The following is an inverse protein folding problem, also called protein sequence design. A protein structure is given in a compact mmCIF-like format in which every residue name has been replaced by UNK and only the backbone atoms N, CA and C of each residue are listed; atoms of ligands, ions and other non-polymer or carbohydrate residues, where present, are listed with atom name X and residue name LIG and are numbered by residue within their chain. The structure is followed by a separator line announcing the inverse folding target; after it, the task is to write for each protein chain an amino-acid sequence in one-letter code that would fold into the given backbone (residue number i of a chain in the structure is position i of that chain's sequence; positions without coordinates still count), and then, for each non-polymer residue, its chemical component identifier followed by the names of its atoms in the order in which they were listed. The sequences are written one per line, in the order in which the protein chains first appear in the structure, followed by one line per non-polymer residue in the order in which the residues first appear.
data_IF_284813488643
#
_entry.id   IF_284813488643
#
_cell.length_a   1.000
_cell.length_b   1.000
_cell.length_c   1.000
_cell.angle_alpha   90.00
_cell.angle_beta   90.00
_cell.angle_gamma   90.00
#
_symmetry.space_group_name_H-M   'P 1'
#
loop_
_entity.id
_entity.type
_entity.pdbx_description
1 polymer ?
#
# COMPACT_ATOMS: atom_id res chain seq x y z
N UNK A 1 -4.21 32.75 -27.08
CA UNK A 1 -4.27 31.39 -27.45
C UNK A 1 -2.49 30.74 -27.45
N UNK A 2 -1.71 30.92 -27.29
CA UNK A 2 -0.44 30.82 -26.74
C UNK A 2 0.24 30.43 -25.70
N UNK A 3 -0.64 30.71 -24.18
CA UNK A 3 0.10 30.66 -23.11
C UNK A 3 -0.30 29.01 -22.54
N UNK A 4 -0.93 28.39 -23.57
CA UNK A 4 -1.62 27.32 -23.01
C UNK A 4 -0.97 25.90 -23.44
N UNK A 5 0.56 25.79 -24.24
CA UNK A 5 1.14 25.21 -24.44
C UNK A 5 2.72 24.75 -23.41
N UNK A 6 2.88 26.01 -22.17
CA UNK A 6 3.66 25.93 -21.53
C UNK A 6 3.71 25.25 -20.23
N UNK A 7 3.00 24.19 -19.88
CA UNK A 7 2.39 23.42 -18.69
C UNK A 7 3.33 22.19 -18.63
N UNK A 8 3.83 21.76 -19.94
CA UNK A 8 3.87 20.31 -20.34
C UNK A 8 4.86 19.47 -20.12
N UNK A 9 6.13 20.47 -19.48
CA UNK A 9 7.77 19.41 -19.15
C UNK A 9 8.18 20.09 -18.33
N UNK A 10 8.27 20.60 -17.21
CA UNK A 10 9.39 21.15 -16.46
C UNK A 10 9.96 19.69 -15.81
N UNK A 11 11.21 19.16 -15.82
CA UNK A 11 11.73 18.34 -15.24
C UNK A 11 11.59 18.26 -13.67
N UNK A 12 11.27 17.31 -13.31
CA UNK A 12 10.78 17.27 -11.81
C UNK A 12 11.98 18.00 -10.85
N UNK A 13 11.56 19.12 -10.21
CA UNK A 13 12.78 19.87 -9.60
C UNK A 13 13.63 18.40 -8.68
N UNK A 14 14.95 18.93 -8.92
CA UNK A 14 15.65 17.89 -7.73
C UNK A 14 14.79 17.83 -6.39
N UNK A 15 14.68 18.86 -5.17
CA UNK A 15 13.42 18.77 -4.08
C UNK A 15 12.97 17.67 -4.09
N UNK A 16 11.74 16.95 -5.34
CA UNK A 16 10.44 16.49 -5.38
C UNK A 16 11.27 15.26 -5.52
N UNK A 17 12.04 14.78 -6.60
CA UNK A 17 12.86 13.68 -6.46
C UNK A 17 13.36 12.83 -5.14
N UNK A 18 14.20 14.01 -4.04
CA UNK A 18 14.70 13.73 -2.97
C UNK A 18 13.06 13.17 -2.09
N UNK A 19 12.32 14.09 -1.69
CA UNK A 19 11.24 13.72 -1.27
C UNK A 19 10.61 11.98 -1.56
N UNK A 20 10.17 12.26 -2.74
CA UNK A 20 9.87 10.90 -3.20
C UNK A 20 10.72 9.47 -2.61
N UNK A 21 11.88 9.64 -3.32
CA UNK A 21 13.35 8.79 -2.61
C UNK A 21 12.74 8.70 -1.70
N UNK A 22 12.95 9.63 -0.19
CA UNK A 22 13.25 9.68 1.09
C UNK A 22 11.32 9.14 1.66
N UNK A 23 10.54 9.33 1.52
CA UNK A 23 9.24 8.67 1.64
C UNK A 23 9.07 7.32 1.51
N UNK A 24 9.44 7.01 -0.22
CA UNK A 24 9.38 5.42 -0.41
C UNK A 24 10.24 4.78 0.58
N UNK A 25 11.73 5.07 0.64
CA UNK A 25 13.08 4.10 1.12
C UNK A 25 12.21 4.10 2.65
N UNK A 26 11.44 5.50 3.25
CA UNK A 26 11.18 5.25 4.79
C UNK A 26 9.82 4.28 5.08
N UNK A 27 8.90 4.40 3.56
CA UNK A 27 7.66 3.21 3.98
C UNK A 27 7.97 1.92 3.54
N UNK A 28 8.98 1.78 2.96
CA UNK A 28 9.56 -0.03 2.29
C UNK A 28 9.95 0.01 3.74
N UNK A 29 10.93 0.60 4.73
CA UNK A 29 11.90 -0.27 6.04
C UNK A 29 10.63 -0.05 7.15
N UNK A 30 9.56 0.54 7.01
CA UNK A 30 8.44 0.14 8.13
C UNK A 30 8.19 -0.83 7.71
N UNK A 31 7.41 -1.02 6.32
CA UNK A 31 6.55 -1.94 6.03
C UNK A 31 7.42 -3.48 6.49
N UNK A 32 8.70 -3.90 6.09
CA UNK A 32 9.44 -4.82 6.38
C UNK A 32 9.68 -4.88 8.39
N UNK A 33 10.01 -3.57 8.62
CA UNK A 33 10.00 -3.69 10.10
C UNK A 33 8.99 -4.40 11.02
N UNK A 34 7.41 -3.99 10.13
CA UNK A 34 6.09 -4.63 10.71
C UNK A 34 6.00 -6.32 10.36
N UNK A 35 6.52 -6.53 9.30
CA UNK A 35 6.61 -8.09 8.47
C UNK A 35 7.10 -8.91 9.47
N UNK A 36 8.63 -8.20 9.69
CA UNK A 36 9.12 -9.17 10.77
C UNK A 36 8.52 -9.19 11.91
N UNK A 37 8.06 -8.12 12.93
CA UNK A 37 7.59 -8.05 13.76
C UNK A 37 6.43 -8.85 14.18
N UNK A 38 5.73 -8.63 13.39
CA UNK A 38 4.41 -9.71 13.26
C UNK A 38 4.61 -11.22 13.41
N UNK A 39 5.68 -11.43 13.09
CA UNK A 39 6.46 -12.84 13.16
C UNK A 39 6.34 -13.36 14.17
N UNK A 40 6.94 -12.75 15.37
CA UNK A 40 6.84 -13.24 16.79
C UNK A 40 5.71 -13.73 17.21
N UNK A 41 4.73 -12.31 17.06
CA UNK A 41 3.07 -12.14 17.00
C UNK A 41 2.17 -13.45 16.71
N UNK A 42 2.84 -13.99 15.15
CA UNK A 42 2.14 -15.13 14.82
C UNK A 42 2.50 -16.37 15.05
N UNK A 43 3.46 -16.63 16.02
CA UNK A 43 4.32 -17.82 16.20
C UNK A 43 3.68 -18.32 18.22
N UNK A 44 3.42 -17.01 18.49
CA UNK A 44 2.92 -17.20 19.30
C UNK A 44 1.45 -17.38 19.88
N UNK A 45 0.60 -17.07 18.25
CA UNK A 45 -1.15 -16.93 18.35
C UNK A 45 -1.79 -18.09 17.55
N UNK A 46 -0.84 -18.60 16.56
CA UNK A 46 -0.83 -19.68 15.27
C UNK A 46 -1.90 -18.92 14.49
N UNK A 47 -2.39 -17.91 14.64
CA UNK A 47 -4.04 -17.16 14.09
C UNK A 47 -3.80 -16.80 12.86
N UNK A 48 -4.67 -17.58 11.78
CA UNK A 48 -4.42 -16.99 10.11
C UNK A 48 -4.49 -15.95 10.18
N UNK A 49 -5.46 -14.96 10.53
CA UNK A 49 -5.76 -13.42 10.00
C UNK A 49 -3.85 -12.58 10.26
N UNK A 50 -3.58 -13.29 11.02
CA UNK A 50 -2.03 -12.87 11.70
C UNK A 50 -0.70 -12.85 10.31
N UNK A 51 -1.34 -14.02 9.75
CA UNK A 51 -0.53 -14.85 9.18
C UNK A 51 -0.36 -13.68 7.71
N UNK A 52 -2.19 -13.27 7.19
CA UNK A 52 -2.25 -12.48 6.02
C UNK A 52 -1.86 -11.25 6.35
N UNK A 53 -2.11 -10.53 7.10
CA UNK A 53 -2.16 -9.18 7.59
C UNK A 53 -0.21 -9.25 7.71
N UNK A 54 0.69 -9.87 7.94
CA UNK A 54 2.06 -9.84 7.88
C UNK A 54 1.89 -10.34 6.82
N UNK A 55 1.91 -11.17 5.68
CA UNK A 55 2.11 -10.78 4.13
C UNK A 55 1.74 -9.52 3.44
N UNK A 56 0.50 -8.75 4.22
CA UNK A 56 -0.01 -7.61 3.38
C UNK A 56 1.03 -6.12 3.71
N UNK A 57 2.05 -7.17 4.65
CA UNK A 57 3.01 -5.73 5.09
C UNK A 57 4.00 -6.21 4.26
N UNK A 58 4.62 -7.41 3.90
CA UNK A 58 5.53 -7.38 3.14
C UNK A 58 5.48 -7.04 1.40
N UNK A 59 3.82 -7.59 0.73
CA UNK A 59 3.90 -6.73 -0.62
C UNK A 59 3.79 -5.68 -0.38
N UNK A 60 3.52 -4.59 0.78
CA UNK A 60 3.43 -2.92 0.76
C UNK A 60 4.95 -2.33 0.72
N UNK A 61 5.74 -3.75 1.68
CA UNK A 61 7.35 -3.41 1.27
C UNK A 61 7.71 -3.66 -0.23
N UNK A 62 7.55 -4.86 -0.91
CA UNK A 62 7.70 -4.77 -2.30
C UNK A 62 7.30 -3.91 -3.07
N UNK A 63 5.86 -3.75 -2.96
CA UNK A 63 5.67 -2.15 -3.88
C UNK A 63 6.46 -1.14 -3.63
N UNK A 64 6.73 -0.63 -2.46
CA UNK A 64 7.57 0.18 -1.99
C UNK A 64 9.10 0.47 -2.76
N UNK A 65 9.49 -1.04 -2.52
CA UNK A 65 10.94 -1.20 -3.54
C UNK A 65 10.56 -0.88 -4.81
N UNK A 66 9.58 -1.81 -5.38
CA UNK A 66 9.62 -1.51 -7.04
C UNK A 66 9.53 -0.33 -7.26
N UNK A 67 8.21 0.59 -6.46
CA UNK A 67 8.39 2.04 -6.78
C UNK A 67 9.53 2.73 -6.62
N UNK A 68 10.47 2.72 -6.05
CA UNK A 68 11.93 3.31 -6.09
C UNK A 68 12.99 3.45 -7.75
N UNK A 69 12.64 2.87 -8.85
CA UNK A 69 12.81 2.63 -9.76
C UNK A 69 12.45 3.98 -10.43
N UNK A 70 11.42 4.39 -10.01
CA UNK A 70 11.33 5.66 -10.63
C UNK A 70 11.86 6.90 -10.74
N UNK A 71 12.06 7.70 -9.27
CA UNK A 71 12.72 8.09 -8.97
C UNK A 71 14.26 7.81 -8.92
N UNK A 72 14.88 6.71 -9.14
CA UNK A 72 16.37 6.36 -9.28
C UNK A 72 16.27 6.58 -10.72
N UNK A 73 15.87 6.05 -11.84
CA UNK A 73 16.19 6.56 -13.16
C UNK A 73 15.86 7.70 -13.53
N UNK A 74 15.14 8.14 -12.87
CA UNK A 74 15.17 10.03 -13.10
C UNK A 74 16.55 10.81 -12.53
N UNK A 75 16.79 10.20 -11.30
CA UNK A 75 18.28 10.90 -10.71
C UNK A 75 19.63 10.20 -11.54
N UNK A 76 19.83 9.12 -12.05
CA UNK A 76 20.54 8.74 -12.88
C UNK A 76 20.90 9.47 -14.15
N UNK A 77 19.41 10.05 -14.67
CA UNK A 77 19.47 10.35 -15.97
C UNK A 77 19.35 9.44 -17.07
N UNK A 78 18.88 8.12 -16.40
CA UNK A 78 18.93 7.02 -17.57
C UNK A 78 17.55 7.40 -18.66
N UNK A 79 17.64 8.11 -19.93
CA UNK A 79 16.60 7.83 -20.69
C UNK A 79 15.25 7.23 -20.61
N UNK A 80 14.40 7.43 -21.19
CA UNK A 80 13.35 7.65 -21.11
C UNK A 80 12.70 5.26 -21.53
N UNK A 81 13.69 5.33 -21.97
CA UNK A 81 13.93 4.14 -23.10
C UNK A 81 14.40 2.54 -22.07
N UNK A 82 13.24 1.23 -21.66
CA UNK A 82 12.37 0.87 -23.09
C UNK A 82 12.23 -0.76 -22.25
N UNK A 83 10.80 -1.12 -22.02
CA UNK A 83 10.91 -1.91 -22.20
C UNK A 83 10.45 -2.94 -20.40
N UNK A 84 11.67 -2.63 -19.30
CA UNK A 84 10.93 -2.30 -17.90
C UNK A 84 10.19 -1.87 -17.57
N UNK A 85 9.12 -1.46 -18.09
CA UNK A 85 7.96 -0.79 -17.36
C UNK A 85 6.66 -1.06 -17.39
N UNK A 86 6.61 -2.40 -18.45
CA UNK A 86 5.78 -3.04 -18.22
C UNK A 86 5.91 -4.11 -17.09
N UNK A 87 7.04 -4.92 -17.28
CA UNK A 87 7.45 -5.80 -16.18
C UNK A 87 6.84 -5.15 -14.79
N UNK A 88 7.88 -3.90 -14.40
CA UNK A 88 7.22 -3.22 -13.13
C UNK A 88 6.02 -2.98 -13.04
N UNK A 89 5.72 -2.12 -13.31
CA UNK A 89 4.12 -2.07 -13.42
C UNK A 89 2.89 -3.13 -13.51
N UNK A 90 3.35 -4.15 -13.92
CA UNK A 90 2.91 -5.23 -13.43
C UNK A 90 3.12 -6.07 -11.71
N UNK A 91 4.20 -6.00 -11.86
CA UNK A 91 4.69 -6.44 -10.32
C UNK A 91 4.61 -5.35 -9.39
N UNK A 92 4.23 -4.01 -9.35
CA UNK A 92 3.73 -3.19 -8.90
C UNK A 92 2.22 -3.38 -8.53
N UNK A 93 1.57 -3.58 -9.55
CA UNK A 93 -0.08 -3.54 -9.54
C UNK A 93 -0.36 -5.03 -8.88
N UNK A 94 0.53 -6.49 -9.03
CA UNK A 94 0.15 -7.51 -8.39
C UNK A 94 0.58 -7.68 -7.07
N UNK A 95 1.66 -6.84 -6.53
CA UNK A 95 2.03 -6.92 -5.15
C UNK A 95 1.35 -5.83 -3.97
N UNK A 96 0.70 -4.90 -5.03
CA UNK A 96 -0.43 -3.70 -4.51
C UNK A 96 -1.38 -4.61 -4.15
N UNK A 97 -2.00 -5.01 -5.32
CA UNK A 97 -3.54 -6.18 -5.45
C UNK A 97 -3.63 -7.71 -3.91
N UNK A 98 -2.05 -8.04 -4.12
CA UNK A 98 -1.91 -9.23 -2.94
C UNK A 98 -2.03 -8.13 -1.44
N UNK A 99 -1.27 -6.84 -1.37
CA UNK A 99 -1.09 -6.33 -0.21
C UNK A 99 -2.60 -6.17 0.47
N UNK A 100 -3.51 -5.73 -0.48
CA UNK A 100 -5.00 -5.15 -0.17
C UNK A 100 -5.98 -6.32 0.09
N UNK A 101 -5.60 -7.48 -0.82
CA UNK A 101 -6.76 -8.65 -0.41
C UNK A 101 -5.59 -9.56 0.68
N UNK A 102 -4.68 -9.52 0.43
CA UNK A 102 -4.36 -10.18 2.12
C UNK A 102 -4.86 -9.72 3.34
N UNK A 103 -4.78 -8.14 3.54
CA UNK A 103 -5.32 -7.11 4.47
C UNK A 103 -7.00 -7.86 4.45
N UNK A 104 -7.71 -7.45 3.26
CA UNK A 104 -8.99 -7.73 3.33
C UNK A 104 -9.00 -9.00 4.49
N UNK A 105 -8.45 -10.71 3.39
CA UNK A 105 -9.05 -11.38 4.42
C UNK A 105 -8.42 -11.77 5.48
N UNK A 106 -7.33 -10.84 5.84
CA UNK A 106 -7.17 -11.23 7.60
C UNK A 106 -8.26 -10.48 8.58
N UNK A 107 -9.01 -9.77 7.97
CA UNK A 107 -10.33 -9.23 8.80
C UNK A 107 -11.09 -10.43 8.59
N UNK A 108 -11.51 -11.00 7.27
CA UNK A 108 -12.39 -12.44 6.90
C UNK A 108 -12.64 -13.49 7.47
N UNK A 109 -11.08 -13.65 7.91
CA UNK A 109 -10.74 -14.71 8.07
C UNK A 109 -11.38 -15.79 9.26
N UNK A 110 -12.43 -15.08 10.16
CA UNK A 110 -13.51 -15.82 11.13
C UNK A 110 -14.41 -16.92 10.26
N UNK A 111 -14.69 -15.48 8.89
CA UNK A 111 -16.12 -15.86 8.20
C UNK A 111 -15.53 -17.18 7.23
N UNK A 112 -14.42 -17.20 6.74
CA UNK A 112 -13.88 -18.56 5.68
C UNK A 112 -13.17 -19.59 6.35
N UNK A 113 -13.04 -19.52 8.18
CA UNK A 113 -12.49 -20.41 8.68
C UNK A 113 -12.84 -21.73 8.43
N UNK A 114 -13.91 -21.63 8.29
CA UNK A 114 -14.71 -23.37 8.08
C UNK A 114 -14.47 -24.04 6.61
N UNK A 115 -14.35 -23.38 5.84
CA UNK A 115 -13.58 -23.69 4.47
C UNK A 115 -11.84 -24.42 4.87
N UNK A 116 -12.03 -25.31 3.98
CA UNK A 116 -11.24 -26.03 4.40
C UNK A 116 -9.91 -26.12 2.61
N UNK A 117 -10.27 -25.33 2.03
CA UNK A 117 -9.38 -24.94 0.83
C UNK A 117 -8.32 -23.81 1.12
N UNK A 118 -7.30 -24.17 0.26
CA UNK A 118 -5.89 -23.27 -0.01
C UNK A 118 -6.09 -21.66 -0.18
N UNK A 119 -6.49 -20.91 0.61
CA UNK A 119 -7.44 -19.65 0.27
C UNK A 119 -5.99 -18.80 -0.50
N UNK A 120 -4.63 -19.06 -0.45
CA UNK A 120 -3.78 -18.26 -1.28
C UNK A 120 -3.27 -18.58 -2.05
N UNK A 121 -3.89 -19.38 -2.75
CA UNK A 121 -4.27 -19.72 -3.97
C UNK A 121 -5.06 -18.56 -5.19
N UNK A 122 -6.28 -19.06 -4.30
CA UNK A 122 -7.67 -17.96 -4.97
C UNK A 122 -6.68 -16.65 -4.73
N UNK A 123 -6.40 -16.42 -3.71
CA UNK A 123 -5.76 -14.45 -3.40
C UNK A 123 -4.99 -14.40 -4.85
N UNK A 124 -4.00 -15.15 -5.11
CA UNK A 124 -2.80 -15.28 -5.93
C UNK A 124 -3.70 -14.82 -7.16
N UNK A 125 -4.56 -15.85 -7.39
CA UNK A 125 -4.87 -15.63 -8.73
C UNK A 125 -5.97 -14.36 -9.22
N UNK A 126 -6.98 -14.18 -8.16
CA UNK A 126 -7.65 -12.94 -8.27
C UNK A 126 -6.40 -11.35 -8.23
N UNK A 127 -5.11 -11.41 -7.62
CA UNK A 127 -4.59 -10.30 -7.90
C UNK A 127 -3.86 -10.68 -9.45
N UNK A 128 -3.78 -11.49 -9.98
CA UNK A 128 -3.16 -11.69 -11.11
C UNK A 128 -3.81 -10.59 -12.38
N UNK A 129 -5.57 -11.37 -11.99
CA UNK A 129 -6.37 -11.13 -13.30
C UNK A 129 -6.77 -9.42 -12.76
N UNK A 130 -6.68 -8.83 -12.02
CA UNK A 130 -6.79 -7.68 -11.30
C UNK A 130 -5.78 -6.75 -12.11
N UNK A 131 -4.52 -7.27 -12.00
CA UNK A 131 -3.24 -6.68 -12.25
C UNK A 131 -3.16 -6.60 -14.06
N UNK A 132 -3.16 -7.95 -14.61
CA UNK A 132 -3.58 -8.00 -16.12
C UNK A 132 -4.47 -7.32 -16.72
N UNK A 133 -5.73 -7.26 -16.12
CA UNK A 133 -7.00 -6.02 -16.68
C UNK A 133 -6.94 -4.63 -16.81
N UNK A 134 -5.68 -4.39 -15.33
CA UNK A 134 -5.72 -2.56 -15.02
C UNK A 134 -4.82 -2.76 -15.89
N UNK A 135 -3.38 -3.29 -16.24
CA UNK A 135 -2.65 -2.82 -17.62
C UNK A 135 -3.25 -2.96 -18.90
N UNK A 136 -4.30 -3.82 -19.29
CA UNK A 136 -4.86 -3.95 -20.95
C UNK A 136 -5.46 -2.75 -20.89
N UNK A 137 -6.39 -1.98 -19.75
CA UNK A 137 -7.55 -1.39 -19.90
C UNK A 137 -7.07 0.23 -19.04
N UNK A 138 -6.03 0.36 -18.35
CA UNK A 138 -5.80 1.62 -17.72
C UNK A 138 -4.42 1.85 -18.02
N UNK A 139 -4.23 2.12 -19.14
CA UNK A 139 -2.79 3.43 -19.98
C UNK A 139 -2.75 4.44 -18.96
N UNK A 140 -3.74 5.22 -18.42
CA UNK A 140 -3.21 6.20 -17.29
C UNK A 140 -3.13 5.76 -15.93
N UNK A 141 -3.17 4.81 -15.47
CA UNK A 141 -2.91 4.15 -14.08
C UNK A 141 -3.86 4.61 -13.29
N UNK A 142 -5.19 4.69 -13.27
CA UNK A 142 -6.09 5.50 -12.59
C UNK A 142 -6.91 4.47 -11.97
N UNK A 143 -7.21 3.52 -12.72
CA UNK A 143 -8.14 1.97 -12.82
C UNK A 143 -7.32 0.94 -11.60
N UNK A 144 -5.95 0.80 -11.40
CA UNK A 144 -5.84 0.17 -10.12
C UNK A 144 -5.88 0.65 -9.08
N UNK A 145 -5.60 2.05 -8.69
CA UNK A 145 -5.39 2.79 -7.74
C UNK A 145 -7.20 3.03 -7.29
N UNK A 146 -8.14 3.61 -8.11
CA UNK A 146 -9.21 3.15 -7.82
C UNK A 146 -9.86 1.66 -7.58
N UNK A 147 -9.55 0.89 -8.10
CA UNK A 147 -9.49 -1.04 -7.30
C UNK A 147 -9.32 -0.82 -5.91
N UNK A 148 -7.84 -0.48 -5.60
CA UNK A 148 -7.19 -0.44 -4.85
C UNK A 148 -7.65 -0.19 -3.38
N UNK A 149 -8.76 1.43 -3.58
CA UNK A 149 -9.32 2.45 -2.97
C UNK A 149 -10.49 1.75 -2.56
N UNK A 150 -10.95 0.98 -3.19
CA UNK A 150 -12.44 0.65 -3.32
C UNK A 150 -12.31 -0.61 -2.30
N UNK A 151 -10.95 -1.70 -2.79
CA UNK A 151 -11.02 -2.82 -1.84
C UNK A 151 -10.73 -2.37 -0.31
N UNK A 152 -9.50 -0.92 -0.26
CA UNK A 152 -9.46 -0.74 1.03
C UNK A 152 -10.35 0.04 1.84
N UNK A 153 -11.42 0.59 0.57
CA UNK A 153 -12.77 1.12 1.78
C UNK A 153 -13.41 -0.23 2.59
N UNK A 154 -13.23 -0.92 1.84
CA UNK A 154 -14.34 -2.10 1.98
C UNK A 154 -13.73 -3.09 3.40
N UNK A 155 -12.59 -3.14 2.87
CA UNK A 155 -11.49 -3.37 4.51
C UNK A 155 -11.47 -2.36 5.45
N UNK A 156 -11.31 -0.79 5.77
CA UNK A 156 -11.77 -0.31 6.61
C UNK A 156 -13.32 -0.29 7.27
N UNK A 157 -14.40 -0.47 6.29
CA UNK A 157 -15.38 -0.77 7.09
C UNK A 157 -16.03 -1.74 7.27
N UNK A 158 -15.33 -2.85 7.33
CA UNK A 158 -15.33 -4.39 7.81
C UNK A 158 -14.77 -4.10 9.20
N UNK A 159 -13.48 -3.57 9.04
CA UNK A 159 -12.88 -2.92 10.36
C UNK A 159 -13.71 -2.38 11.38
N UNK A 160 -14.19 -1.50 10.66
CA UNK A 160 -14.99 -0.75 11.81
C UNK A 160 -16.54 -1.33 12.47
N UNK A 161 -17.21 -1.94 11.81
CA UNK A 161 -18.12 -2.68 11.69
C UNK A 161 -18.02 -3.98 13.31
N UNK A 162 -16.94 -4.67 13.04
CA UNK A 162 -16.09 -5.62 13.65
C UNK A 162 -15.91 -4.84 15.05
N UNK A 163 -15.62 -3.77 14.95
CA UNK A 163 -14.74 -2.76 16.61
C UNK A 163 -16.03 -2.64 17.27
N UNK A 164 -17.48 -2.29 16.42
CA UNK A 164 -18.57 -1.97 16.84
C UNK A 164 -19.06 -2.79 18.21
N UNK A 165 -19.12 -4.17 16.92
CA UNK A 165 -19.60 -5.59 17.44
C UNK A 165 -19.14 -6.46 18.84
N UNK A 166 -17.76 -6.28 19.15
CA UNK A 166 -17.01 -7.05 19.74
C UNK A 166 -16.73 -6.26 21.09
N UNK A 167 -17.15 -6.83 22.78
CA UNK A 167 -16.68 -6.48 23.95
C UNK A 167 -15.15 -6.51 23.59
N UNK A 168 -14.41 -5.56 24.68
CA UNK A 168 -13.07 -5.04 24.82
C UNK A 168 -12.08 -6.31 25.03
N UNK A 169 -11.32 -7.46 23.67
CA UNK A 169 -10.17 -7.78 24.28
C UNK A 169 -9.31 -7.51 23.15
N UNK A 170 -7.96 -8.01 23.69
CA UNK A 170 -6.63 -7.96 22.99
C UNK A 170 -6.86 -7.73 21.43
N UNK A 171 -7.27 -8.39 21.00
CA UNK A 171 -7.69 -8.64 19.05
C UNK A 171 -8.17 -7.47 18.64
N UNK A 172 -8.88 -6.51 19.73
CA UNK A 172 -9.18 -4.93 19.24
C UNK A 172 -8.12 -4.05 19.01
N UNK A 173 -7.07 -4.29 19.52
CA UNK A 173 -5.87 -3.12 19.10
C UNK A 173 -5.20 -3.32 17.66
N UNK A 174 -5.44 -4.45 17.39
CA UNK A 174 -5.33 -4.30 15.75
C UNK A 174 -6.03 -4.35 14.99
N UNK A 175 -7.34 -4.36 15.04
CA UNK A 175 -8.71 -3.73 14.04
C UNK A 175 -8.41 -2.21 13.85
N UNK A 176 -7.82 -1.39 15.12
CA UNK A 176 -7.33 -0.22 14.76
C UNK A 176 -6.47 0.21 13.44
N UNK A 177 -5.43 -0.72 13.37
CA UNK A 177 -4.59 -0.55 12.43
C UNK A 177 -5.37 0.03 10.99
N UNK A 178 -5.92 -0.79 10.27
CA UNK A 178 -7.01 -1.07 9.28
C UNK A 178 -7.49 0.41 9.09
N UNK A 179 -8.06 0.72 9.50
CA UNK A 179 -8.83 2.75 9.54
C UNK A 179 -7.41 3.61 9.31
N UNK A 180 -6.72 3.25 10.02
CA UNK A 180 -5.14 4.14 9.86
C UNK A 180 -4.44 4.12 8.65
N UNK A 181 -4.04 2.50 8.52
CA UNK A 181 -3.56 2.22 6.91
C UNK A 181 -4.27 3.08 5.75
N UNK A 182 -5.89 2.59 5.83
CA UNK A 182 -6.70 3.37 4.71
C UNK A 182 -6.26 4.67 4.64
N UNK A 183 -6.23 5.51 5.74
CA UNK A 183 -6.08 6.82 5.89
C UNK A 183 -4.76 7.15 5.48
N UNK A 184 -3.69 6.52 5.51
CA UNK A 184 -2.15 6.63 4.75
C UNK A 184 -2.29 6.73 3.63
N UNK A 185 -3.00 5.69 3.17
CA UNK A 185 -3.11 5.70 1.72
C UNK A 185 -3.70 6.76 1.04
N UNK A 186 -5.25 7.10 1.69
CA UNK A 186 -5.53 8.54 0.76
C UNK A 186 -4.59 9.02 0.67
N UNK A 187 -3.97 9.66 2.17
CA UNK A 187 -2.87 10.91 2.31
C UNK A 187 -2.17 10.29 1.11
N UNK A 188 -1.26 9.11 0.93
CA UNK A 188 -0.75 9.04 0.05
C UNK A 188 -1.27 9.08 -1.78
N UNK A 189 -2.49 9.12 -2.38
CA UNK A 189 -2.86 9.36 -3.16
C UNK A 189 -2.89 10.84 -3.18
N UNK A 190 -3.44 11.73 -2.22
CA UNK A 190 -4.05 13.17 -2.29
C UNK A 190 -2.72 13.53 -2.46
N UNK A 191 -1.32 13.02 -1.94
CA UNK A 191 0.26 13.56 -1.76
C UNK A 191 0.29 13.73 -3.75
N UNK A 192 0.21 12.32 -4.67
CA UNK A 192 -0.02 12.02 -5.76
C UNK A 192 -0.67 13.40 -6.41
N UNK A 193 -1.98 13.19 -6.16
CA UNK A 193 -3.09 14.53 -7.06
C UNK A 193 -2.41 15.85 -7.05
N UNK A 194 -2.10 16.09 -5.71
CA UNK A 194 -1.90 17.96 -5.34
C UNK A 194 -0.41 17.94 -5.35
N UNK A 195 0.54 17.00 -6.10
CA UNK A 195 1.79 17.25 -7.18
C UNK A 195 1.31 17.82 -7.92
N UNK A 196 0.34 18.11 -8.74
CA UNK A 196 0.11 18.56 -10.35
C UNK A 196 -0.65 20.02 -9.51
N UNK A 197 -0.71 20.37 -8.17
CA UNK A 197 -1.48 21.31 -8.25
C UNK A 197 -0.67 22.35 -7.28
N UNK A 198 -0.19 21.54 -6.45
CA UNK A 198 0.79 22.40 -5.00
C UNK A 198 2.04 21.48 -4.82
N UNK A 199 3.24 21.82 -4.89
CA UNK A 199 4.43 20.96 -4.34
C UNK A 199 4.31 21.04 -3.01
N UNK A 200 4.38 22.31 -1.76
CA UNK A 200 4.67 22.07 -0.83
C UNK A 200 3.27 21.21 0.17
N UNK A 201 1.78 21.41 -0.38
CA UNK A 201 0.93 20.91 -0.01
C UNK A 201 0.93 19.01 -0.51
N UNK A 202 1.67 18.81 -1.55
CA UNK A 202 2.48 17.40 -1.65
C UNK A 202 3.85 16.38 -0.57
N UNK A 203 4.51 17.46 -0.60
CA UNK A 203 5.47 16.88 1.02
C UNK A 203 4.86 17.10 2.16
N UNK A 204 3.45 17.95 2.46
CA UNK A 204 2.84 17.74 3.55
C UNK A 204 2.12 16.41 3.76
N UNK A 205 1.62 16.05 2.89
CA UNK A 205 0.79 15.07 2.22
C UNK A 205 1.54 13.65 2.47
N UNK A 206 2.35 13.94 1.92
CA UNK A 206 3.73 12.22 1.99
C UNK A 206 4.23 12.73 3.43
N UNK A 207 4.25 13.30 4.42
CA UNK A 207 4.98 13.11 5.94
C UNK A 207 3.78 13.01 6.67
N UNK A 208 2.47 13.67 6.79
CA UNK A 208 1.09 13.33 7.22
C UNK A 208 1.16 11.59 6.82
N UNK A 209 1.13 10.69 5.96
CA UNK A 209 1.12 9.35 5.16
C UNK A 209 1.80 8.49 5.98
N UNK A 210 3.25 9.31 5.73
CA UNK A 210 4.54 8.70 6.52
C UNK A 210 4.43 8.56 8.39
N UNK A 211 3.71 9.61 8.75
CA UNK A 211 3.70 9.72 10.42
C UNK A 211 2.64 8.47 10.80
N UNK A 212 1.47 8.32 9.75
CA UNK A 212 0.39 7.30 10.10
C UNK A 212 0.91 6.16 10.08
N UNK A 213 1.79 5.71 9.28
CA UNK A 213 2.98 4.16 8.89
C UNK A 213 3.70 4.01 10.31
N UNK A 214 4.21 5.26 10.79
CA UNK A 214 4.54 5.43 11.96
C UNK A 214 3.73 4.85 13.25
N UNK A 215 2.40 5.42 13.26
CA UNK A 215 1.36 5.43 14.48
C UNK A 215 1.23 3.93 14.30
N UNK A 216 1.16 3.08 12.81
CA UNK A 216 0.80 1.91 12.83
C UNK A 216 1.63 0.95 13.14
N UNK A 217 3.47 1.49 13.10
CA UNK A 217 4.57 0.48 13.49
C UNK A 217 5.07 0.61 15.36
N UNK A 218 4.84 2.09 15.78
CA UNK A 218 4.45 1.99 17.17
C UNK A 218 3.73 1.05 17.81
N UNK A 219 2.43 1.06 17.33
CA UNK A 219 1.19 0.20 17.99
C UNK A 219 1.64 -0.96 17.62
N UNK A 220 2.29 -1.72 16.80
CA UNK A 220 2.47 -2.72 16.54
C UNK A 220 3.65 -3.45 17.26
N UNK A 221 4.46 -2.31 17.88
CA UNK A 221 5.88 -2.89 18.80
C UNK A 221 5.28 -2.80 19.94
N UNK A 222 4.53 -1.94 20.31
CA UNK A 222 3.57 -2.13 21.71
C UNK A 222 2.87 -2.88 21.89
N UNK A 223 2.43 -3.70 21.33
CA UNK A 223 1.93 -5.21 21.09
C UNK A 223 2.06 -6.43 21.40
N UNK A 224 3.42 -6.13 20.84
CA UNK A 224 4.60 -7.55 20.76
C UNK A 224 5.46 -7.15 21.76
N UNK A 225 5.70 -8.35 22.52
CA UNK A 225 6.20 -8.07 23.71
C UNK A 225 8.56 -7.92 23.33
#
# INVERSE_FOLDING_TARGET
MREMIMRGFFPPSLPLIYVELITTIFACVISFIIYFKTKELYELTSHKGIKYFRYAFLFFGIVSLLKLHRPLSQFLHLGRELSLFFGVRFLIGFAGTMAVLCLLYSLIWKTFSKTKTEDFFAISFIAILISVFSLLFGPRGNLITLIHTLLFLAAAIISVVQLTKKKKGKHHQLAFVYPVLFLSWIMEIAAQISMRISFPLSIWLNVVSSILLFVILYKILRITP
#
